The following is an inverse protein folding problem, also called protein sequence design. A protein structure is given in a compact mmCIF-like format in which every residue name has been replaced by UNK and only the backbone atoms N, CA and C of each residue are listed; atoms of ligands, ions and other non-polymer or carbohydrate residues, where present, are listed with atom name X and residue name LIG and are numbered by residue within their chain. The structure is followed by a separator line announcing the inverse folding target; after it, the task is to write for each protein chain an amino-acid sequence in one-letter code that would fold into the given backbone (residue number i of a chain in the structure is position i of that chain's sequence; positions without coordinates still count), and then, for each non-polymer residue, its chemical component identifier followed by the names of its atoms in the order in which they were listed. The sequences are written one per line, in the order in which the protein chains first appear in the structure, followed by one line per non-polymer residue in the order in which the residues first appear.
data_IF_085227999910
#
_entry.id   IF_085227999910
#
_cell.length_a   1.000
_cell.length_b   1.000
_cell.length_c   1.000
_cell.angle_alpha   90.00
_cell.angle_beta   90.00
_cell.angle_gamma   90.00
#
_symmetry.space_group_name_H-M   'P 1'
#
loop_
_entity.id
_entity.type
_entity.pdbx_description
1 polymer ?
#
# COMPACT_ATOMS: atom_id res chain seq x y z
N UNK A 1 6.08 -6.38 -11.38
CA UNK A 1 7.16 -5.64 -10.71
C UNK A 1 6.28 -4.74 -10.20
N UNK A 2 6.88 -4.00 -8.89
CA UNK A 2 6.68 -3.04 -8.07
C UNK A 2 6.35 -1.41 -8.83
N UNK A 3 5.66 -1.06 -8.90
CA UNK A 3 5.22 0.55 -9.75
C UNK A 3 4.35 1.20 -8.68
N UNK A 4 4.50 2.42 -8.74
CA UNK A 4 3.56 3.31 -8.40
C UNK A 4 2.26 3.39 -9.15
N UNK A 5 0.92 3.85 -8.55
CA UNK A 5 -0.26 4.33 -9.06
C UNK A 5 -0.63 5.03 -8.76
N UNK A 6 -1.82 5.86 -8.86
CA UNK A 6 -3.10 6.54 -8.13
C UNK A 6 -4.27 5.87 -8.03
N UNK A 7 -4.06 5.69 -6.02
CA UNK A 7 -5.01 5.13 -5.75
C UNK A 7 -6.36 6.13 -5.74
N UNK A 8 -7.77 6.17 -5.46
CA UNK A 8 -8.30 6.94 -5.37
C UNK A 8 -9.41 6.42 -4.26
N UNK A 9 -9.29 7.05 -2.77
CA UNK A 9 -9.52 5.79 -1.88
C UNK A 9 -11.53 6.99 -1.39
N UNK A 10 -12.46 6.30 -0.95
CA UNK A 10 -13.46 6.74 -0.58
C UNK A 10 -14.09 5.83 0.63
N UNK A 11 -15.00 5.96 0.75
CA UNK A 11 -15.40 5.37 2.28
C UNK A 11 -17.10 5.01 1.98
N UNK A 12 -17.90 4.25 1.64
CA UNK A 12 -19.05 4.11 1.36
C UNK A 12 -19.94 4.20 2.27
N UNK A 13 -19.24 3.78 3.69
CA UNK A 13 -19.79 3.82 4.98
C UNK A 13 -19.77 5.16 6.11
N UNK A 14 -18.96 6.52 5.65
CA UNK A 14 -18.32 7.28 5.78
C UNK A 14 -18.78 8.67 4.59
N UNK A 15 -19.62 9.35 5.27
CA UNK A 15 -20.46 10.01 3.86
C UNK A 15 -19.32 11.74 4.07
N UNK A 16 -18.53 11.72 5.31
CA UNK A 16 -17.68 12.93 5.73
C UNK A 16 -16.01 12.21 5.10
N UNK A 17 -15.77 11.37 4.49
CA UNK A 17 -14.34 10.89 4.28
C UNK A 17 -13.83 11.50 2.89
N UNK A 18 -15.13 12.01 2.23
CA UNK A 18 -14.78 12.49 0.92
C UNK A 18 -14.03 11.74 0.15
N UNK A 19 -13.31 12.02 -1.06
CA UNK A 19 -12.64 11.70 -1.93
C UNK A 19 -10.79 11.82 -1.70
N UNK A 20 -9.64 10.95 -1.68
CA UNK A 20 -9.02 11.01 -0.84
C UNK A 20 -8.15 10.23 -2.26
N UNK A 21 -7.01 11.24 -3.24
CA UNK A 21 -6.20 10.91 -4.11
C UNK A 21 -4.77 10.39 -3.32
N UNK A 22 -4.13 9.26 -3.10
CA UNK A 22 -2.82 9.48 -3.13
C UNK A 22 -2.04 8.23 -3.86
N UNK A 23 -0.57 8.48 -4.43
CA UNK A 23 0.28 7.59 -4.92
C UNK A 23 0.97 6.63 -4.14
N UNK A 24 0.41 5.18 -4.84
CA UNK A 24 0.44 4.31 -3.65
C UNK A 24 1.86 3.20 -4.39
N UNK A 25 2.02 2.26 -3.95
CA UNK A 25 2.81 1.02 -4.89
C UNK A 25 1.92 0.03 -5.01
N UNK A 26 1.88 -0.29 -6.10
CA UNK A 26 1.43 -1.80 -6.35
C UNK A 26 2.61 -2.76 -6.05
N UNK A 27 2.25 -3.72 -5.63
CA UNK A 27 3.15 -4.89 -5.13
C UNK A 27 2.60 -6.37 -5.76
N UNK A 28 1.41 -6.36 -6.52
CA UNK A 28 0.77 -7.36 -7.11
C UNK A 28 -0.39 -6.93 -8.47
N UNK A 29 -0.48 -7.71 -8.94
CA UNK A 29 -1.61 -6.91 -10.13
C UNK A 29 -3.03 -6.58 -9.31
N UNK A 30 -2.99 -7.40 -8.14
CA UNK A 30 -4.51 -7.22 -6.80
C UNK A 30 -3.61 -6.75 -5.53
N UNK A 31 -2.77 -6.52 -5.92
CA UNK A 31 -2.16 -6.02 -4.29
C UNK A 31 -1.87 -4.45 -3.89
N UNK A 32 -2.24 -3.35 -3.16
CA UNK A 32 -1.65 -2.14 -3.12
C UNK A 32 -1.28 -2.21 -1.70
N UNK A 33 0.18 -0.89 -1.35
CA UNK A 33 0.30 -1.14 -0.56
C UNK A 33 0.38 1.19 -0.33
N UNK A 34 -0.86 1.23 0.39
CA UNK A 34 -1.01 2.46 1.09
C UNK A 34 -0.29 3.05 2.25
N UNK A 35 0.67 4.32 2.43
CA UNK A 35 1.08 4.52 3.70
C UNK A 35 0.79 5.88 3.77
N UNK A 36 0.38 6.46 5.24
CA UNK A 36 -0.34 7.60 5.67
C UNK A 36 -0.34 7.84 7.37
N UNK A 37 0.21 8.64 7.89
CA UNK A 37 0.24 8.96 8.76
C UNK A 37 0.51 8.21 9.77
N UNK A 38 1.78 7.66 9.78
CA UNK A 38 1.93 6.15 10.48
C UNK A 38 1.64 5.17 9.88
N UNK A 39 0.43 4.65 9.60
CA UNK A 39 -0.02 3.80 9.23
C UNK A 39 0.30 3.38 7.85
N UNK A 40 0.83 1.48 7.65
CA UNK A 40 1.04 1.10 6.28
C UNK A 40 -0.71 0.17 6.27
N UNK A 41 -0.98 0.14 4.96
CA UNK A 41 -2.13 -0.39 4.96
C UNK A 41 -2.07 -1.75 3.34
N UNK A 42 -1.90 -2.77 3.15
CA UNK A 42 -2.05 -3.66 2.16
C UNK A 42 -3.77 -4.01 1.56
N UNK A 43 -3.87 -3.26 0.78
CA UNK A 43 -5.07 -3.49 0.16
C UNK A 43 -5.37 -4.20 -1.21
N UNK A 44 -6.09 -5.78 -0.47
CA UNK A 44 -6.43 -6.32 -1.85
C UNK A 44 -7.66 -5.78 -2.61
N UNK A 45 -7.19 -5.59 -4.01
CA UNK A 45 -8.41 -5.34 -5.18
C UNK A 45 -9.10 -6.86 -5.37
N UNK A 46 -10.59 -6.30 -6.00
CA UNK A 46 -11.26 -7.04 -6.63
C UNK A 46 -10.93 -7.60 -7.63
N UNK A 47 -10.69 -6.37 -8.53
CA UNK A 47 -9.55 -6.84 -9.99
C UNK A 47 -8.39 -6.69 -10.21
N UNK A 48 -7.71 -7.42 -11.17
CA UNK A 48 -6.52 -7.41 -10.62
C UNK A 48 -5.88 -6.23 -11.65
N UNK A 49 -5.27 -5.21 -11.75
CA UNK A 49 -4.41 -4.25 -12.17
C UNK A 49 -3.61 -4.45 -13.82
N UNK A 50 -4.35 -4.08 -14.63
CA UNK A 50 -3.96 -4.21 -16.10
C UNK A 50 -2.20 -3.60 -15.86
N UNK A 51 -1.45 -4.15 -16.54
CA UNK A 51 0.28 -3.35 -17.07
C UNK A 51 0.26 -1.84 -17.23
N UNK A 52 -0.62 -1.56 -17.97
CA UNK A 52 -0.79 -0.01 -18.30
C UNK A 52 -1.87 0.91 -17.84
N UNK A 53 -2.44 0.24 -16.76
CA UNK A 53 -3.36 0.77 -15.82
C UNK A 53 -3.03 1.83 -14.61
N UNK A 54 -3.43 2.81 -14.88
CA UNK A 54 -2.32 3.90 -13.86
C UNK A 54 -3.04 4.24 -12.70
N UNK A 55 -4.35 4.00 -12.53
CA UNK A 55 -5.43 4.68 -11.40
C UNK A 55 -6.30 3.64 -11.31
N UNK A 56 -6.29 3.51 -10.16
CA UNK A 56 -7.61 2.32 -8.87
C UNK A 56 -8.46 3.05 -8.17
N UNK A 57 -9.52 2.64 -8.40
CA UNK A 57 -10.46 3.34 -6.95
C UNK A 57 -10.80 2.16 -5.84
N UNK A 58 -10.38 2.44 -4.77
CA UNK A 58 -10.54 1.89 -3.48
C UNK A 58 -11.79 2.39 -2.69
N UNK A 59 -12.61 1.34 -2.30
CA UNK A 59 -13.76 1.94 -1.29
C UNK A 59 -12.95 1.46 0.17
N UNK A 60 -12.73 1.97 1.17
CA UNK A 60 -11.71 1.50 2.20
C UNK A 60 -13.07 1.07 3.08
N UNK A 61 -14.50 1.25 3.14
CA UNK A 61 -15.69 0.31 4.64
C UNK A 61 -15.49 -1.22 3.44
N UNK A 62 -15.36 -1.62 2.34
CA UNK A 62 -15.46 -3.13 1.64
C UNK A 62 -14.51 -3.63 1.16
N UNK A 63 -12.89 -2.86 0.51
CA UNK A 63 -12.03 -3.86 0.19
C UNK A 63 -11.12 -4.25 1.31
N UNK A 64 -10.89 -5.83 1.13
CA UNK A 64 -10.21 -5.87 1.91
C UNK A 64 -8.68 -5.55 2.10
N UNK A 65 -8.52 -5.69 3.58
CA UNK A 65 -7.32 -4.82 4.00
C UNK A 65 -6.61 -5.75 5.12
N UNK A 66 -4.83 -5.98 5.29
CA UNK A 66 -3.99 -6.39 6.35
C UNK A 66 -3.54 -4.85 6.36
N UNK A 67 -3.73 -4.36 7.77
CA UNK A 67 -2.28 -3.51 8.31
C UNK A 67 -0.85 -4.07 8.64
N UNK A 68 -0.20 -3.23 7.65
CA UNK A 68 1.30 -3.81 7.80
C UNK A 68 2.14 -3.11 9.21
N UNK A 69 1.92 -3.07 10.20
CA UNK A 69 2.43 -2.24 11.26
C UNK A 69 4.50 -2.34 11.20
N UNK A 70 4.78 -3.28 10.44
CA UNK A 70 6.43 -3.83 10.57
C UNK A 70 6.58 -2.82 9.47
N UNK A 71 5.84 -2.13 8.44
CA UNK A 71 5.84 -0.79 7.29
C UNK A 71 5.71 0.50 7.70
N UNK A 72 5.31 0.66 9.24
CA UNK A 72 4.48 1.89 9.65
C UNK A 72 5.88 2.92 9.95
N UNK A 73 6.12 3.62 10.26
CA UNK A 73 7.02 5.36 9.75
C UNK A 73 7.59 5.17 11.05
N UNK A 74 7.06 5.00 12.21
CA UNK A 74 7.82 4.67 13.71
C UNK A 74 8.72 3.75 13.40
N UNK A 75 8.34 2.24 12.56
CA UNK A 75 9.12 0.93 13.10
C UNK A 75 10.57 1.10 12.92
N UNK A 76 11.37 1.47 13.81
CA UNK A 76 12.82 1.44 13.43
C UNK A 76 13.35 0.89 12.73
N UNK A 77 12.86 -0.50 12.12
CA UNK A 77 13.75 -1.42 10.74
C UNK A 77 14.17 -0.56 9.57
N UNK A 78 11.96 0.39 9.69
CA UNK A 78 12.08 0.88 8.38
C UNK A 78 12.53 2.22 8.22
N UNK A 79 13.30 2.64 9.54
CA UNK A 79 13.86 4.00 9.99
C UNK A 79 15.56 4.10 9.11
N UNK A 80 15.77 2.48 9.46
CA UNK A 80 17.81 1.98 9.80
C UNK A 80 17.40 2.30 8.35
N UNK A 81 16.67 1.05 7.23
CA UNK A 81 17.18 0.66 5.79
C UNK A 81 16.43 2.01 5.26
N UNK A 82 15.29 2.81 5.59
CA UNK A 82 15.17 3.72 4.40
C UNK A 82 14.13 3.65 3.53
N UNK A 83 12.99 3.75 3.76
CA UNK A 83 12.12 3.79 2.76
C UNK A 83 11.84 3.69 1.04
N UNK A 84 12.69 4.41 0.77
CA UNK A 84 13.72 4.75 -0.85
C UNK A 84 13.45 3.21 -1.01
N UNK A 85 14.77 2.25 -0.56
CA UNK A 85 14.82 0.91 -0.45
C UNK A 85 13.38 -0.06 -0.45
N UNK A 86 12.46 0.35 0.33
CA UNK A 86 11.40 -0.80 0.68
C UNK A 86 10.64 -0.31 -0.76
N UNK A 87 10.31 0.92 -0.86
CA UNK A 87 9.43 1.12 -2.35
C UNK A 87 10.60 0.61 -3.66
N UNK A 88 11.02 0.05 -3.77
CA UNK A 88 12.31 -0.14 -4.78
C UNK A 88 12.39 -1.89 -5.05
N UNK A 89 12.54 -2.30 -3.85
CA UNK A 89 12.50 -3.81 -3.44
C UNK A 89 11.31 -4.54 -3.65
N UNK A 90 11.53 -5.78 -4.39
CA UNK A 90 9.95 -6.48 -3.79
C UNK A 90 9.89 -6.81 -2.76
N UNK A 91 8.20 -7.74 -2.89
CA UNK A 91 7.63 -7.13 -1.61
C UNK A 91 8.64 -8.41 -0.99
N UNK A 92 8.68 -9.67 -1.35
CA UNK A 92 9.20 -11.10 -1.00
C UNK A 92 10.83 -10.22 -0.54
N UNK A 93 11.50 -9.32 -0.84
CA UNK A 93 12.77 -8.67 -0.30
C UNK A 93 12.69 -8.22 0.86
N UNK A 94 11.48 -6.92 0.97
CA UNK A 94 11.08 -6.01 2.31
C UNK A 94 10.81 -7.44 3.20
N UNK A 95 10.41 -8.79 2.67
CA UNK A 95 9.66 -9.53 3.93
C UNK A 95 10.73 -10.77 4.43
N UNK A 96 11.52 -10.74 3.59
CA UNK A 96 13.00 -11.32 4.01
C UNK A 96 13.72 -10.48 5.29
N UNK A 97 13.44 -9.34 4.52
CA UNK A 97 14.74 -8.33 5.29
C UNK A 97 13.99 -7.98 6.69
N UNK A 98 12.63 -8.37 6.61
CA UNK A 98 11.91 -8.03 8.23
C UNK A 98 12.52 -9.38 8.91
N UNK A 99 12.63 -10.41 8.09
CA UNK A 99 12.60 -11.74 8.42
C UNK A 99 13.97 -11.99 9.39
N UNK A 100 14.99 -11.39 9.17
CA UNK A 100 16.08 -11.47 9.83
C UNK A 100 16.10 -10.76 11.41
N UNK A 101 16.90 -11.60 11.69
CA UNK A 101 17.00 -11.39 13.66
C UNK A 101 17.80 -10.49 13.63
#
# INVERSE_FOLDING_TARGET
MARFITAIFTAADDQEFGEVKSKVILLAPDLVLERFDNEANIFRLDKPVSESQEKVYIDRSTCARFQADFLAEDNRRVLEIGFKWISEASFMDVLREFAKK
#
